data_IF_580060120898
#
_entry.id   IF_580060120898
#
_cell.length_a   1.000
_cell.length_b   1.000
_cell.length_c   1.000
_cell.angle_alpha   90.00
_cell.angle_beta   90.00
_cell.angle_gamma   90.00
#
_symmetry.space_group_name_H-M   'P 1'
#
loop_
_entity.id
_entity.type
_entity.pdbx_description
1 polymer ?
#
# COMPACT_ATOMS: atom_id res chain seq x y z
N UNK A 1 9.81 6.06 11.00
CA UNK A 1 8.66 6.17 10.13
C UNK A 1 7.58 7.15 11.14
N UNK A 2 6.97 7.47 10.26
CA UNK A 2 6.18 8.43 10.45
C UNK A 2 5.36 9.20 11.28
N UNK A 3 4.52 9.60 12.60
CA UNK A 3 3.86 9.72 13.36
C UNK A 3 1.99 9.30 12.44
N UNK A 4 2.03 9.76 11.39
CA UNK A 4 0.99 9.91 10.41
C UNK A 4 0.95 7.92 10.06
N UNK A 5 1.71 7.86 9.29
CA UNK A 5 2.06 6.14 8.90
C UNK A 5 1.35 5.42 10.03
N UNK A 6 2.42 5.63 11.42
CA UNK A 6 2.10 4.73 12.94
C UNK A 6 0.38 4.84 13.18
N UNK A 7 0.03 5.55 13.25
CA UNK A 7 -1.44 5.79 13.69
C UNK A 7 -2.26 5.49 11.91
N UNK A 8 -1.61 5.50 11.02
CA UNK A 8 -2.73 4.55 10.07
C UNK A 8 -2.38 3.10 10.13
N UNK A 9 -1.78 2.59 10.24
CA UNK A 9 -1.35 1.12 10.22
C UNK A 9 -1.79 0.44 11.80
N UNK A 10 -1.80 1.54 12.86
CA UNK A 10 -2.76 0.98 14.07
C UNK A 10 -4.02 0.70 13.70
N UNK A 11 -5.19 1.92 13.13
CA UNK A 11 -6.15 1.98 13.09
C UNK A 11 -5.84 0.76 11.54
N UNK A 12 -5.83 0.23 11.00
CA UNK A 12 -5.52 -0.71 9.63
C UNK A 12 -5.52 -2.34 11.11
N UNK A 13 -4.98 -2.53 11.62
CA UNK A 13 -4.47 -3.24 13.10
C UNK A 13 -5.98 -3.75 13.59
N UNK A 14 -6.24 -2.64 13.78
CA UNK A 14 -7.32 -2.58 14.93
C UNK A 14 -8.91 -3.35 13.91
N UNK A 15 -9.21 -2.69 12.50
CA UNK A 15 -9.79 -2.95 11.68
C UNK A 15 -9.99 -4.31 11.65
N UNK A 16 -8.92 -4.84 10.98
CA UNK A 16 -8.64 -6.17 10.62
C UNK A 16 -8.75 -7.60 11.98
N UNK A 17 -8.36 -7.17 13.11
CA UNK A 17 -9.22 -7.90 14.43
C UNK A 17 -10.10 -8.02 14.27
N UNK A 18 -11.13 -6.87 14.34
CA UNK A 18 -12.57 -6.92 14.48
C UNK A 18 -13.17 -8.23 13.21
N UNK A 19 -12.66 -7.44 11.79
CA UNK A 19 -12.89 -8.32 10.72
C UNK A 19 -12.41 -9.75 10.79
N UNK A 20 -11.62 -10.31 11.74
CA UNK A 20 -11.27 -11.52 11.55
C UNK A 20 -11.74 -12.07 12.55
N UNK A 21 -12.21 -11.58 13.69
CA UNK A 21 -13.04 -11.95 14.51
C UNK A 21 -14.29 -12.39 14.03
N UNK A 22 -15.06 -11.67 13.10
CA UNK A 22 -16.52 -11.30 12.95
C UNK A 22 -16.43 -12.72 11.42
N UNK A 23 -15.04 -12.88 11.09
CA UNK A 23 -15.20 -14.40 10.14
C UNK A 23 -14.81 -15.88 10.85
N UNK A 24 -14.47 -15.24 12.08
CA UNK A 24 -13.78 -16.32 12.50
C UNK A 24 -12.75 -17.24 12.31
N UNK A 25 -11.50 -16.65 12.14
CA UNK A 25 -10.57 -16.43 11.29
C UNK A 25 -9.36 -16.29 11.95
N UNK A 26 -8.34 -16.91 12.57
CA UNK A 26 -7.11 -16.08 13.51
C UNK A 26 -6.42 -15.26 12.68
N UNK A 27 -6.21 -14.02 13.35
CA UNK A 27 -5.51 -12.95 13.11
C UNK A 27 -4.21 -12.61 12.05
N UNK A 28 -4.31 -12.52 11.12
CA UNK A 28 -2.92 -13.25 10.06
C UNK A 28 -1.80 -12.55 10.76
N UNK A 29 -0.57 -13.10 10.92
CA UNK A 29 1.02 -12.48 11.06
C UNK A 29 1.12 -11.15 9.92
N UNK A 30 0.39 -10.99 8.40
CA UNK A 30 0.82 -10.13 7.72
C UNK A 30 -0.07 -8.83 7.86
N UNK A 31 0.74 -7.73 7.61
CA UNK A 31 -0.08 -6.49 7.64
C UNK A 31 -0.97 -6.24 6.52
N UNK A 32 -0.56 -6.58 5.59
CA UNK A 32 -1.15 -6.62 4.05
C UNK A 32 -1.66 -7.93 3.70
N UNK A 33 -3.25 -8.41 3.28
CA UNK A 33 -3.59 -9.79 3.37
C UNK A 33 -4.73 -9.87 2.41
N UNK A 34 -4.78 -10.61 1.34
CA UNK A 34 -5.73 -10.84 0.37
C UNK A 34 -7.01 -11.00 1.23
N UNK A 35 -8.29 -10.63 0.34
CA UNK A 35 -9.55 -11.09 0.93
C UNK A 35 -9.60 -12.15 1.49
N UNK A 36 -9.06 -13.49 0.85
CA UNK A 36 -8.60 -14.89 1.82
C UNK A 36 -7.58 -15.02 2.69
N UNK A 37 -7.45 -13.77 3.45
CA UNK A 37 -6.50 -13.54 4.46
C UNK A 37 -5.20 -14.21 4.23
N UNK A 38 -4.94 -14.39 3.13
CA UNK A 38 -3.39 -15.08 2.83
C UNK A 38 -2.57 -14.15 2.54
N UNK A 39 -1.09 -14.38 2.50
CA UNK A 39 -0.05 -13.06 2.24
C UNK A 39 -0.51 -12.93 0.37
N UNK A 40 0.09 -11.75 -0.20
CA UNK A 40 0.09 -11.25 -1.16
C UNK A 40 1.18 -11.66 -1.64
N UNK A 41 1.32 -12.88 -2.91
CA UNK A 41 2.63 -12.95 -3.48
C UNK A 41 2.43 -11.33 -4.54
N UNK A 42 3.81 -11.45 -5.76
CA UNK A 42 4.10 -10.78 -6.85
C UNK A 42 3.33 -10.99 -7.55
N UNK A 43 2.38 -12.20 -8.18
CA UNK A 43 1.68 -12.14 -9.11
C UNK A 43 0.05 -12.04 -9.16
N UNK A 44 -0.17 -12.11 -7.72
CA UNK A 44 -1.49 -11.76 -7.16
C UNK A 44 -1.55 -10.64 -7.22
N UNK A 45 -0.76 -9.21 -6.95
CA UNK A 45 -0.60 -8.20 -6.68
C UNK A 45 -0.70 -7.86 -7.98
N UNK A 46 -0.11 -7.96 -8.85
CA UNK A 46 0.53 -7.18 -10.27
C UNK A 46 -0.79 -7.66 -10.91
N UNK A 47 -1.98 -8.97 -10.87
CA UNK A 47 -3.32 -8.66 -11.27
C UNK A 47 -3.83 -7.83 -10.67
N UNK A 48 -4.40 -8.08 -9.11
CA UNK A 48 -4.90 -6.99 -8.65
C UNK A 48 -4.45 -5.63 -9.08
N UNK A 49 -3.58 -4.94 -9.49
CA UNK A 49 -2.96 -3.77 -9.88
C UNK A 49 -3.24 -3.30 -11.24
N UNK A 50 -3.19 -4.05 -12.34
CA UNK A 50 -4.06 -4.01 -13.37
C UNK A 50 -5.19 -3.72 -13.39
N UNK A 51 -6.04 -4.85 -12.73
CA UNK A 51 -7.25 -4.60 -12.53
C UNK A 51 -7.33 -3.40 -12.26
N UNK A 52 -7.07 -2.64 -11.32
CA UNK A 52 -6.78 -1.36 -10.55
C UNK A 52 -6.78 -0.54 -11.43
N UNK A 53 -5.87 -0.35 -12.54
CA UNK A 53 -5.35 0.51 -13.74
C UNK A 53 -6.81 0.32 -14.58
N UNK A 54 -7.14 -0.59 -14.86
CA UNK A 54 -8.07 -0.69 -15.92
C UNK A 54 -9.57 0.20 -15.42
N UNK A 55 -9.78 -0.43 -13.89
CA UNK A 55 -11.24 0.47 -13.14
C UNK A 55 -10.98 1.73 -13.13
N UNK A 56 -9.69 2.11 -13.10
CA UNK A 56 -9.72 3.34 -12.97
C UNK A 56 -8.92 4.60 -14.32
N UNK A 57 -9.34 3.43 -15.12
CA UNK A 57 -9.18 3.91 -16.67
C UNK A 57 -7.84 4.92 -16.70
N UNK A 58 -6.96 4.44 -16.61
CA UNK A 58 -5.37 4.21 -16.48
C UNK A 58 -4.83 3.38 -17.56
N UNK A 59 -3.38 3.86 -18.44
CA UNK A 59 -3.13 3.31 -19.35
C UNK A 59 -1.97 2.18 -18.56
N UNK A 60 -2.02 1.04 -18.95
CA UNK A 60 -1.08 0.13 -18.12
C UNK A 60 0.24 0.51 -17.77
N UNK A 61 0.92 0.91 -16.83
CA UNK A 61 2.06 1.17 -16.15
C UNK A 61 2.60 0.33 -15.07
N UNK A 62 3.84 0.04 -14.80
CA UNK A 62 4.29 -0.77 -13.54
C UNK A 62 4.24 -0.54 -12.27
N UNK A 63 4.00 -1.18 -11.49
CA UNK A 63 3.77 -1.19 -9.89
C UNK A 63 4.97 -0.27 -9.44
N UNK A 64 6.23 -0.33 -9.83
CA UNK A 64 7.09 0.73 -8.85
C UNK A 64 7.20 2.06 -9.78
N UNK A 65 6.56 2.18 -11.03
CA UNK A 65 6.32 3.69 -11.92
C UNK A 65 5.12 4.62 -10.78
N UNK A 66 4.84 3.61 -9.43
CA UNK A 66 4.03 4.70 -8.74
C UNK A 66 4.68 5.10 -7.70
N UNK A 67 5.83 4.60 -7.54
CA UNK A 67 7.11 5.39 -6.68
C UNK A 67 7.56 6.40 -7.23
N UNK A 68 8.21 6.37 -8.75
CA UNK A 68 8.34 7.10 -9.40
C UNK A 68 7.40 8.30 -9.69
N UNK A 69 6.07 8.17 -9.72
CA UNK A 69 5.23 9.10 -9.66
C UNK A 69 5.17 10.24 -8.60
N UNK A 70 5.17 9.06 -7.05
CA UNK A 70 5.42 10.09 -5.80
C UNK A 70 6.38 10.86 -5.84
N UNK A 71 7.68 10.31 -6.28
CA UNK A 71 8.51 11.31 -6.25
C UNK A 71 8.50 12.40 -6.96
N UNK A 72 7.83 12.48 -7.92
CA UNK A 72 7.39 13.22 -8.83
C UNK A 72 6.55 14.37 -7.91
N UNK A 73 5.54 13.94 -7.50
CA UNK A 73 4.55 14.58 -7.11
C UNK A 73 5.08 15.66 -5.72
N UNK A 74 5.86 14.62 -5.22
CA UNK A 74 6.51 15.34 -3.93
C UNK A 74 7.58 16.43 -4.35
N UNK A 75 8.27 16.76 -5.68
CA UNK A 75 8.99 17.91 -6.16
C UNK A 75 8.57 18.70 -6.65
N UNK A 76 7.16 18.47 -7.60
CA UNK A 76 6.19 19.63 -7.50
C UNK A 76 5.53 20.29 -6.46
N UNK A 77 5.42 18.99 -5.74
CA UNK A 77 4.72 20.06 -4.34
C UNK A 77 5.87 21.10 -3.70
N UNK A 78 7.06 21.29 -3.89
CA UNK A 78 8.20 21.81 -3.47
C UNK A 78 8.72 20.85 -2.34
N UNK A 79 8.51 20.07 -1.78
CA UNK A 79 9.26 19.03 -1.12
C UNK A 79 11.03 19.00 -0.99
N UNK A 80 11.63 19.36 0.01
CA UNK A 80 13.03 19.46 0.16
C UNK A 80 13.27 18.38 -0.27
N UNK A 81 14.20 17.91 -1.57
CA UNK A 81 15.45 16.54 -2.28
C UNK A 81 15.84 15.81 -1.61
N UNK A 82 16.27 16.33 0.15
CA UNK A 82 16.26 14.96 1.06
C UNK A 82 15.31 14.41 2.00
N UNK A 83 14.17 15.26 1.86
CA UNK A 83 12.93 14.15 2.75
C UNK A 83 12.47 13.17 1.61
N UNK A 84 12.29 14.02 0.48
CA UNK A 84 11.76 12.95 -0.81
C UNK A 84 13.10 11.28 -0.95
N UNK A 85 14.47 12.01 -0.74
CA UNK A 85 15.14 10.63 -0.73
C UNK A 85 14.93 9.86 0.38
N UNK A 86 14.98 10.37 1.82
CA UNK A 86 14.63 9.64 2.97
C UNK A 86 13.19 8.82 2.89
N UNK A 87 12.14 9.24 2.17
CA UNK A 87 11.25 8.64 2.31
C UNK A 87 10.94 7.73 0.96
N UNK A 88 11.88 7.39 0.17
CA UNK A 88 12.22 6.59 -1.11
C UNK A 88 12.95 5.75 -0.22
N UNK A 89 13.75 5.62 0.61
CA UNK A 89 14.69 5.22 1.64
C UNK A 89 16.36 4.63 0.31
N UNK A 90 17.01 6.11 -0.33
CA UNK A 90 17.55 6.03 -0.35
C UNK A 90 18.49 7.34 -0.19
#
# INVERSE_FOLDING_TARGET
>A
MTPQLAKTLQTLKETRSLEASMEGVPMPEYVFVTPSWTRWDDSNLRGAFRELLTKAEIRHVRFHDLRHTYASLMAKAGAPPKYVQEQLGQ
#
